data_IF_384117871568
#
_entry.id   IF_384117871568
#
_cell.length_a   1.000
_cell.length_b   1.000
_cell.length_c   1.000
_cell.angle_alpha   90.00
_cell.angle_beta   90.00
_cell.angle_gamma   90.00
#
_symmetry.space_group_name_H-M   'P 1'
#
loop_
_entity.id
_entity.type
_entity.pdbx_description
1 polymer ?
#
# COMPACT_ATOMS: atom_id res chain seq x y z
N UNK A 1 -2.44 9.05 -1.42
CA UNK A 1 -2.62 7.74 -0.94
C UNK A 1 -3.55 7.35 -0.53
N UNK A 2 -4.06 6.00 -1.08
CA UNK A 2 -5.60 5.89 0.05
C UNK A 2 -5.55 4.15 0.56
N UNK A 3 -6.31 4.27 1.25
CA UNK A 3 -6.31 2.55 2.07
C UNK A 3 -7.16 1.65 1.03
N UNK A 4 -7.04 0.38 1.30
CA UNK A 4 -7.49 -0.27 -0.32
C UNK A 4 -8.46 -0.75 0.37
N UNK A 5 -9.67 -1.11 -0.29
CA UNK A 5 -11.15 -1.09 -0.06
C UNK A 5 -11.04 -2.97 0.11
N UNK A 6 -10.11 -3.54 -0.47
CA UNK A 6 -10.31 -5.03 -0.10
C UNK A 6 -8.67 -5.50 0.52
N UNK A 7 -8.55 -4.77 1.94
CA UNK A 7 -7.32 -5.24 2.28
C UNK A 7 -6.99 -6.89 2.20
N UNK A 8 -5.63 -7.22 1.80
CA UNK A 8 -5.46 -8.56 2.35
C UNK A 8 -4.57 -8.12 3.77
N UNK A 9 -4.18 -7.30 4.66
CA UNK A 9 -4.13 -7.55 5.83
C UNK A 9 -4.37 -5.82 6.51
N UNK A 10 -4.53 -5.89 8.09
CA UNK A 10 -4.57 -4.68 8.52
C UNK A 10 -3.53 -3.43 8.28
N UNK A 11 -3.61 -2.51 7.39
CA UNK A 11 -3.40 -0.94 7.10
C UNK A 11 -2.66 -1.55 6.05
N UNK A 12 -2.89 -2.40 4.96
CA UNK A 12 -2.58 -2.06 3.75
C UNK A 12 -3.37 -1.13 2.81
N UNK A 13 -1.71 -0.08 2.40
CA UNK A 13 -2.20 1.33 1.89
C UNK A 13 -1.70 0.96 0.42
N UNK A 14 -2.35 1.99 -0.31
CA UNK A 14 -1.96 2.43 -1.72
C UNK A 14 -1.27 3.71 -1.87
N UNK A 15 -0.20 3.41 -2.37
CA UNK A 15 0.17 5.14 -2.96
C UNK A 15 0.58 4.86 -4.84
N UNK A 16 -0.30 5.90 -4.54
CA UNK A 16 -0.63 6.12 -6.46
C UNK A 16 -0.53 7.20 -6.73
N UNK A 17 0.39 7.82 -8.09
CA UNK A 17 0.38 9.26 -8.68
C UNK A 17 -1.25 9.72 -9.16
N UNK A 18 -1.02 11.09 -9.09
CA UNK A 18 -1.93 11.23 -9.66
C UNK A 18 -2.35 11.26 -11.07
N UNK A 19 -1.62 11.46 -11.82
CA UNK A 19 -1.56 11.38 -13.26
C UNK A 19 -1.95 10.33 -13.08
N UNK A 20 -2.89 9.24 -14.42
CA UNK A 20 -3.20 8.43 -14.79
C UNK A 20 -2.05 7.08 -15.77
N UNK A 21 -1.26 6.64 -15.00
CA UNK A 21 -0.02 5.83 -15.60
C UNK A 21 -0.39 4.72 -15.47
N UNK A 22 0.63 3.80 -16.15
CA UNK A 22 0.24 2.02 -16.26
C UNK A 22 1.92 1.46 -16.28
N UNK A 23 2.71 2.56 -16.67
CA UNK A 23 4.38 1.82 -16.87
C UNK A 23 4.90 2.75 -15.90
N UNK A 24 6.03 2.27 -15.20
CA UNK A 24 6.47 2.35 -13.94
C UNK A 24 7.81 3.29 -15.13
N UNK A 25 7.99 3.71 -15.97
CA UNK A 25 9.32 4.00 -16.31
C UNK A 25 8.79 5.39 -17.30
N UNK A 26 7.29 5.81 -17.09
CA UNK A 26 6.28 6.99 -17.67
C UNK A 26 6.58 8.10 -16.95
N UNK A 27 7.25 7.55 -15.11
CA UNK A 27 6.62 8.33 -14.06
C UNK A 27 7.79 9.83 -14.09
N UNK A 28 7.47 10.73 -14.10
CA UNK A 28 8.61 11.86 -14.02
C UNK A 28 9.51 11.81 -13.15
N UNK A 29 10.85 12.20 -12.49
CA UNK A 29 11.55 12.26 -11.53
C UNK A 29 10.94 12.94 -10.29
N UNK A 30 10.00 14.00 -10.51
CA UNK A 30 9.65 14.47 -9.59
C UNK A 30 8.46 13.60 -8.60
N UNK A 31 7.57 13.19 -9.78
CA UNK A 31 6.57 12.04 -9.32
C UNK A 31 7.23 10.83 -8.23
N UNK A 32 8.34 10.04 -8.78
CA UNK A 32 9.12 9.31 -8.29
C UNK A 32 9.73 10.25 -6.65
N UNK A 33 9.87 11.05 -6.61
CA UNK A 33 10.84 11.39 -5.36
C UNK A 33 9.02 11.58 -4.56
N UNK A 34 8.24 12.01 -4.80
CA UNK A 34 7.16 12.59 -3.92
C UNK A 34 6.62 11.11 -3.52
N UNK A 35 6.41 9.98 -4.69
CA UNK A 35 5.96 8.60 -4.19
C UNK A 35 6.90 8.12 -3.29
N UNK A 36 8.15 7.96 -3.45
CA UNK A 36 9.22 7.72 -2.34
C UNK A 36 9.27 8.16 -1.28
N UNK A 37 9.17 9.53 -1.08
CA UNK A 37 8.73 9.97 0.00
C UNK A 37 7.56 10.06 1.11
N UNK A 38 6.06 9.55 0.23
CA UNK A 38 5.16 8.95 1.07
C UNK A 38 5.33 8.30 1.29
N UNK A 39 5.78 6.56 0.34
CA UNK A 39 6.34 5.41 1.00
C UNK A 39 6.91 5.20 2.48
N UNK A 40 8.04 6.47 2.60
CA UNK A 40 8.97 6.29 3.67
C UNK A 40 8.03 6.61 4.80
N UNK A 41 7.24 7.76 4.88
CA UNK A 41 6.03 8.48 5.78
C UNK A 41 5.18 7.54 6.15
N UNK A 42 4.57 6.99 4.98
CA UNK A 42 3.16 5.62 5.16
C UNK A 42 4.02 4.97 6.31
N UNK A 43 5.49 3.85 5.90
CA UNK A 43 6.18 2.89 6.28
C UNK A 43 5.76 3.50 7.92
N UNK A 44 6.92 4.55 7.94
CA UNK A 44 6.82 5.12 9.47
C UNK A 44 5.38 5.07 10.28
N UNK A 45 4.58 5.19 9.38
CA UNK A 45 3.16 5.88 10.58
C UNK A 45 2.84 4.10 10.86
N UNK A 46 2.56 3.27 9.74
CA UNK A 46 2.40 2.24 10.39
C UNK A 46 2.80 1.29 10.81
N UNK A 47 4.22 1.52 11.36
CA UNK A 47 4.75 1.11 12.27
C UNK A 47 4.54 1.48 13.26
N UNK A 48 4.65 3.04 13.69
CA UNK A 48 3.83 3.63 14.81
C UNK A 48 2.66 2.99 15.16
N UNK A 49 1.57 2.77 14.22
CA UNK A 49 -0.16 2.50 14.39
C UNK A 49 -0.14 1.12 15.00
N UNK A 50 0.34 0.51 14.27
CA UNK A 50 0.25 -1.21 14.22
C UNK A 50 1.46 -1.69 14.80
N UNK A 51 2.82 -1.44 14.58
CA UNK A 51 3.97 -2.28 15.17
C UNK A 51 3.82 -3.91 14.70
N UNK A 52 3.67 -3.88 13.46
CA UNK A 52 4.04 -4.82 12.78
C UNK A 52 5.55 -5.70 12.85
N UNK A 53 5.41 -6.45 12.31
CA UNK A 53 6.80 -7.54 12.18
C UNK A 53 8.17 -6.85 11.05
N UNK A 54 7.09 -6.43 10.36
CA UNK A 54 7.78 -6.26 8.68
C UNK A 54 6.91 -5.36 8.21
N UNK A 55 7.06 -5.49 7.20
CA UNK A 55 6.52 -4.85 5.84
C UNK A 55 7.09 -5.27 4.27
N UNK A 56 5.85 -5.18 3.44
CA UNK A 56 6.08 -5.50 2.16
C UNK A 56 5.71 -4.37 0.72
N UNK A 57 6.82 -3.91 0.68
CA UNK A 57 6.41 -2.93 -0.71
C UNK A 57 6.86 -2.86 -2.07
N UNK A 58 5.87 -3.04 -2.25
CA UNK A 58 5.67 -3.27 -4.12
C UNK A 58 4.75 -2.53 -5.08
N UNK A 59 5.31 -3.64 -6.36
CA UNK A 59 4.35 -2.75 -7.38
C UNK A 59 3.70 -4.08 -8.15
N UNK A 60 3.13 -4.08 -8.94
CA UNK A 60 2.99 -5.31 -10.14
C UNK A 60 2.59 -4.57 -11.35
N UNK A 61 3.45 -4.87 -12.42
CA UNK A 61 3.30 -4.24 -13.30
C UNK A 61 2.66 -5.47 -14.57
N UNK A 62 1.92 -5.09 -15.24
CA UNK A 62 1.12 -6.24 -15.98
C UNK A 62 0.59 -6.72 -15.68
N UNK A 63 -0.38 -7.66 -16.27
CA UNK A 63 -1.03 -9.09 -16.15
C UNK A 63 -0.28 -10.01 -15.75
N UNK A 64 0.48 -10.48 -16.39
CA UNK A 64 1.10 -11.62 -15.33
C UNK A 64 2.10 -11.68 -14.18
N UNK A 65 1.73 -10.60 -13.74
CA UNK A 65 2.08 -9.87 -12.03
C UNK A 65 1.80 -9.48 -11.55
N UNK A 66 0.07 -10.31 -12.12
CA UNK A 66 -1.05 -9.80 -10.98
C UNK A 66 -1.35 -8.12 -11.30
N UNK A 67 -1.37 -7.52 -12.15
CA UNK A 67 -1.81 -6.20 -12.30
C UNK A 67 -2.78 -6.37 -13.14
N UNK A 68 -4.00 -5.64 -12.70
CA UNK A 68 -5.47 -5.45 -13.64
C UNK A 68 -5.35 -4.95 -14.81
N UNK A 69 -6.28 -5.31 -15.76
CA UNK A 69 -5.86 -5.23 -17.28
C UNK A 69 -5.84 -3.33 -17.42
N UNK A 70 -6.73 -2.25 -16.49
CA UNK A 70 -6.87 -1.46 -16.86
C UNK A 70 -6.38 -0.48 -14.94
N UNK A 71 -5.37 -1.17 -14.92
CA UNK A 71 -4.64 -0.94 -13.31
C UNK A 71 -3.67 0.59 -13.73
N UNK A 72 -4.28 1.77 -13.02
CA UNK A 72 -3.57 2.91 -12.58
C UNK A 72 -2.47 2.29 -11.50
N UNK A 73 -1.02 2.80 -12.67
CA UNK A 73 0.07 2.43 -11.24
C UNK A 73 -0.14 2.67 -10.13
N UNK A 74 -0.02 1.79 -9.01
CA UNK A 74 -0.08 1.79 -7.89
C UNK A 74 0.69 1.11 -7.08
N UNK A 75 1.46 1.56 -5.67
CA UNK A 75 2.47 0.58 -4.97
C UNK A 75 1.71 0.40 -3.84
N UNK A 76 1.84 -0.82 -3.57
CA UNK A 76 1.29 -1.42 -2.13
C UNK A 76 2.45 -1.14 -0.97
N UNK A 77 1.74 -1.02 -0.22
CA UNK A 77 2.69 -1.35 1.50
C UNK A 77 1.45 -2.12 2.09
N UNK A 78 2.47 -3.34 2.89
CA UNK A 78 1.57 -4.98 3.15
C UNK A 78 2.52 -5.02 4.71
N UNK A 79 1.76 -4.30 5.71
CA UNK A 79 2.55 -4.35 6.59
C UNK A 79 2.12 -6.50 7.08
N UNK A 80 3.25 -6.81 7.90
CA UNK A 80 3.44 -8.37 8.19
C UNK A 80 3.63 -8.73 9.14
N UNK A 81 2.99 -9.53 9.80
CA UNK A 81 3.48 -10.15 11.04
C UNK A 81 3.84 -11.61 10.61
N UNK A 82 4.40 -12.05 11.57
CA UNK A 82 5.37 -13.41 11.71
C UNK A 82 4.19 -14.64 12.16
N UNK A 83 3.65 -15.60 10.82
CA UNK A 83 2.82 -16.72 11.00
C UNK A 83 1.79 -16.49 10.46
N UNK A 84 1.64 -14.39 9.36
CA UNK A 84 0.65 -14.55 8.37
C UNK A 84 1.05 -15.17 6.96
N UNK A 85 0.18 -14.92 5.65
CA UNK A 85 0.35 -14.96 4.30
C UNK A 85 2.01 -14.95 3.98
N UNK A 86 2.37 -14.84 2.87
CA UNK A 86 3.57 -15.08 1.80
C UNK A 86 3.10 -13.28 1.21
N UNK A 87 3.74 -12.94 0.94
CA UNK A 87 3.88 -11.40 -0.21
C UNK A 87 2.99 -11.59 -1.18
N UNK A 88 3.36 -12.79 -1.41
CA UNK A 88 2.41 -13.47 -2.90
C UNK A 88 1.04 -13.62 -2.64
N UNK A 89 0.88 -14.62 -1.49
CA UNK A 89 -0.43 -14.98 -1.17
C UNK A 89 -1.31 -13.71 -0.64
N UNK A 90 -0.27 -12.57 -0.04
CA UNK A 90 -1.20 -11.73 0.05
C UNK A 90 -1.97 -10.95 -0.79
N UNK A 91 -1.52 -10.57 -2.26
CA UNK A 91 -1.27 -10.26 -2.76
C UNK A 91 -2.46 -10.77 -4.11
N UNK A 92 -2.61 -12.08 -3.38
CA UNK A 92 -3.14 -12.65 -4.84
C UNK A 92 -4.90 -13.51 -4.00
N UNK A 93 -4.35 -13.67 -2.35
CA UNK A 93 -5.39 -14.27 -1.66
C UNK A 93 -5.66 -13.86 -0.60
N UNK A 94 -6.37 -13.99 0.39
CA UNK A 94 -6.71 -13.14 1.38
C UNK A 94 -6.52 -14.60 2.33
N UNK A 95 -5.60 -14.69 3.28
CA UNK A 95 -5.47 -15.45 4.52
C UNK A 95 -5.13 -15.14 5.51
N UNK A 96 -5.20 -14.19 5.96
CA UNK A 96 -5.14 -13.43 6.98
C UNK A 96 -6.42 -12.99 7.43
N UNK A 97 -6.86 -13.05 8.81
CA UNK A 97 -8.60 -12.22 9.20
C UNK A 97 -7.88 -11.05 9.02
N UNK A 98 -8.24 -10.30 8.45
CA UNK A 98 -7.62 -8.17 8.51
C UNK A 98 -8.89 -8.08 9.39
N UNK A 99 -7.88 -6.93 10.20
CA UNK A 99 -8.44 -5.59 11.24
C UNK A 99 -9.98 -5.18 10.44
N UNK A 100 -11.00 -4.86 11.04
CA UNK A 100 -12.36 -4.40 10.31
C UNK A 100 -11.88 -3.52 8.87
N UNK A 101 -12.27 -3.08 8.24
CA UNK A 101 -11.53 -1.66 7.46
C UNK A 101 -11.80 -0.63 7.70
N UNK A 102 -12.92 -0.16 8.38
CA UNK A 102 -13.52 1.05 9.22
C UNK A 102 -12.72 1.23 10.77
N UNK A 103 -12.37 -0.20 11.65
CA UNK A 103 -11.11 0.36 12.53
C UNK A 103 -9.98 0.78 11.72
N UNK A 104 -9.45 -0.01 11.36
CA UNK A 104 -8.34 0.53 10.07
C UNK A 104 -8.06 2.16 9.95
N UNK A 105 -9.39 2.00 9.28
CA UNK A 105 -9.37 3.44 8.77
C UNK A 105 -8.86 4.65 9.85
N UNK A 106 -10.00 4.40 11.24
CA UNK A 106 -10.01 4.71 12.17
C UNK A 106 -8.71 4.95 13.12
N UNK A 107 -7.81 3.98 12.95
CA UNK A 107 -6.82 4.21 13.46
C UNK A 107 -5.33 4.81 12.85
N UNK A 108 -5.98 4.85 11.34
CA UNK A 108 -4.24 5.59 10.60
C UNK A 108 -4.90 7.01 10.32
N UNK A 109 -6.15 6.83 10.50
CA UNK A 109 -6.43 8.27 9.50
C UNK A 109 -5.51 9.77 10.54
N UNK A 110 -5.81 9.90 12.38
CA UNK A 110 -4.99 10.81 12.76
C UNK A 110 -3.40 11.11 12.26
N UNK A 111 -3.13 9.62 11.60
CA UNK A 111 -1.50 9.97 11.39
C UNK A 111 -1.51 10.84 9.96
N UNK A 112 -2.45 11.16 9.51
CA UNK A 112 -2.50 11.38 7.93
C UNK A 112 -2.91 12.89 7.76
N UNK A 113 -3.48 13.20 8.98
CA UNK A 113 -4.68 14.42 9.01
C UNK A 113 -3.82 16.00 8.86
N UNK A 114 -2.59 15.85 8.77
CA UNK A 114 -1.52 17.07 8.28
C UNK A 114 -0.69 17.10 7.21
N UNK A 115 -1.16 15.81 6.52
CA UNK A 115 -0.12 15.48 5.62
C UNK A 115 -0.66 16.36 4.08
N UNK A 116 0.06 16.97 3.25
CA UNK A 116 -0.45 17.49 1.61
C UNK A 116 0.15 16.66 1.10
N UNK A 117 -1.34 15.99 0.55
CA UNK A 117 -0.91 14.77 -0.25
C UNK A 117 -2.27 14.92 -1.55
#
# INVERSE_FOLDING_TARGET
MIMNKYPYNSGHLLVTPYRHLMHLCDLTQQESHEIMDLLQTCASIVQDCFSPDGANIGLNLGKAAGAGIREHLHFHLVPRWNGDSSFMGVMDDIHVIPEHLHSTYAKLRPYFSGLAV
#
